data_IF_985345474985
#
_entry.id   IF_985345474985
#
_cell.length_a   1.000
_cell.length_b   1.000
_cell.length_c   1.000
_cell.angle_alpha   90.00
_cell.angle_beta   90.00
_cell.angle_gamma   90.00
#
_symmetry.space_group_name_H-M   'P 1'
#
loop_
_entity.id
_entity.type
_entity.pdbx_description
1 polymer ?
#
# COMPACT_ATOMS: atom_id res chain seq x y z
N UNK A 1 1.09 18.50 20.07
CA UNK A 1 1.66 17.40 19.18
C UNK A 1 0.51 16.54 19.55
N UNK A 2 0.16 16.01 19.11
CA UNK A 2 -0.70 14.66 19.22
C UNK A 2 -0.73 13.89 18.71
N UNK A 3 1.07 13.09 18.69
CA UNK A 3 1.41 11.83 18.27
C UNK A 3 0.91 11.01 17.36
N UNK A 4 0.11 11.27 16.39
CA UNK A 4 -0.33 10.91 15.59
C UNK A 4 0.62 10.59 14.46
N UNK A 5 1.06 8.51 14.15
CA UNK A 5 1.41 8.16 13.27
C UNK A 5 0.60 7.95 11.91
N UNK A 6 0.90 7.96 11.06
CA UNK A 6 -0.57 7.82 9.79
C UNK A 6 0.33 6.23 9.16
N UNK A 7 1.27 5.63 9.28
CA UNK A 7 1.39 4.56 8.65
C UNK A 7 1.27 3.92 7.55
N UNK A 8 0.68 4.64 6.78
CA UNK A 8 0.15 4.93 4.75
C UNK A 8 0.45 5.71 4.12
N UNK A 9 1.42 6.15 4.43
CA UNK A 9 1.90 7.95 3.27
C UNK A 9 2.62 7.20 1.77
N UNK A 10 2.06 7.68 1.20
CA UNK A 10 1.46 7.00 -0.11
C UNK A 10 0.81 7.61 -1.43
N UNK A 11 1.45 8.31 -2.22
CA UNK A 11 0.66 9.43 -3.33
C UNK A 11 -0.47 8.99 -3.44
N UNK A 12 -1.25 7.59 -3.39
CA UNK A 12 -2.75 7.73 -3.46
C UNK A 12 -3.50 8.64 -2.03
N UNK A 13 -2.35 8.35 -1.04
CA UNK A 13 -3.00 9.18 0.00
C UNK A 13 -3.23 10.76 0.21
N UNK A 14 -2.47 11.22 -0.64
CA UNK A 14 -2.17 12.45 -0.83
C UNK A 14 -3.16 13.27 -1.82
N UNK A 15 -4.05 13.93 -1.39
CA UNK A 15 -4.86 14.98 -2.35
C UNK A 15 -4.30 16.07 -2.36
N UNK A 16 -3.96 16.85 -3.72
CA UNK A 16 -3.56 17.76 -3.64
C UNK A 16 -4.95 18.80 -4.85
N UNK A 17 -5.21 20.10 -4.10
CA UNK A 17 -6.87 20.59 -4.69
C UNK A 17 -6.16 22.05 -5.44
N UNK A 18 -7.28 22.43 -6.72
CA UNK A 18 -6.63 23.13 -7.43
C UNK A 18 -6.29 24.49 -7.17
N UNK A 19 -6.55 24.63 -6.00
CA UNK A 19 -5.63 26.27 -5.14
C UNK A 19 -4.59 25.81 -4.48
N UNK A 20 -3.91 24.45 -5.05
CA UNK A 20 -2.86 24.24 -4.33
C UNK A 20 -2.26 23.31 -3.29
N UNK A 21 -3.53 23.47 -2.28
CA UNK A 21 -3.90 22.63 -0.88
C UNK A 21 -3.50 21.33 -1.04
N UNK A 22 -2.15 21.19 0.15
CA UNK A 22 -2.20 19.33 0.25
C UNK A 22 -2.70 18.83 1.33
N UNK A 23 -3.51 17.70 1.49
CA UNK A 23 -4.31 17.03 2.11
C UNK A 23 -3.47 15.52 2.25
N UNK A 24 -3.39 15.10 3.49
CA UNK A 24 -3.03 13.86 3.41
C UNK A 24 -3.93 12.66 4.18
N UNK A 25 -4.97 11.36 3.71
CA UNK A 25 -5.85 10.72 4.13
C UNK A 25 -5.61 9.65 4.09
N UNK A 26 -6.83 8.87 4.56
CA UNK A 26 -6.09 7.16 4.73
C UNK A 26 -5.29 6.92 6.10
N UNK A 27 -5.88 7.66 7.15
CA UNK A 27 -4.72 7.20 8.03
C UNK A 27 -4.42 5.44 8.41
N UNK A 28 -3.62 5.52 8.54
CA UNK A 28 -3.10 3.21 8.80
C UNK A 28 -4.17 3.06 9.89
N UNK A 29 -4.92 3.48 10.38
CA UNK A 29 -5.71 2.83 12.15
C UNK A 29 -6.28 1.32 11.31
N UNK A 30 -6.47 0.64 10.36
CA UNK A 30 -6.54 -0.48 10.24
C UNK A 30 -5.47 -1.46 10.59
N UNK A 31 -4.38 -1.19 10.61
CA UNK A 31 -3.18 -1.87 10.43
C UNK A 31 -2.64 -2.85 11.41
N UNK A 32 -3.72 -2.67 12.30
CA UNK A 32 -3.25 -3.16 13.28
C UNK A 32 -4.36 -4.66 13.38
N UNK A 33 -3.81 -5.64 13.37
CA UNK A 33 -4.23 -6.77 13.77
C UNK A 33 -5.61 -7.49 12.98
N UNK A 34 -5.09 -7.91 11.56
CA UNK A 34 -5.83 -9.11 11.06
C UNK A 34 -5.41 -9.54 10.20
N UNK A 35 -4.45 -10.63 10.42
CA UNK A 35 -3.44 -11.46 9.52
C UNK A 35 -4.05 -12.17 8.09
N UNK A 36 -5.30 -12.12 7.95
CA UNK A 36 -5.51 -13.14 6.99
C UNK A 36 -6.55 -12.10 6.20
N UNK A 37 -6.30 -10.72 5.76
CA UNK A 37 -6.75 -10.29 4.05
C UNK A 37 -6.04 -9.78 3.51
N UNK A 38 -5.42 -10.68 2.71
CA UNK A 38 -4.61 -9.75 1.33
C UNK A 38 -5.12 -8.97 0.42
N UNK A 39 -5.73 -7.67 1.04
CA UNK A 39 -6.50 -7.17 -0.03
C UNK A 39 -5.81 -7.19 -1.18
N UNK A 40 -6.01 -6.37 -2.36
CA UNK A 40 -5.15 -5.97 -3.92
C UNK A 40 -4.50 -3.88 -3.03
N UNK A 41 -5.02 -3.86 -1.88
CA UNK A 41 -5.06 -2.17 -1.44
C UNK A 41 -3.01 -2.91 -0.50
N UNK A 42 -3.10 -3.83 0.06
CA UNK A 42 -1.80 -4.28 0.48
C UNK A 42 -0.72 -4.47 -0.66
N UNK A 43 -0.86 -5.39 -1.71
CA UNK A 43 0.63 -4.83 -2.50
C UNK A 43 0.73 -3.44 -3.32
N UNK A 44 0.40 -2.80 -3.33
CA UNK A 44 0.75 -1.32 -3.46
C UNK A 44 1.28 0.02 -2.08
N UNK A 45 0.68 -1.28 -0.97
CA UNK A 45 1.01 -0.37 0.40
C UNK A 45 2.75 -0.77 0.26
N UNK A 46 3.21 -1.94 -0.24
CA UNK A 46 4.30 -2.12 0.38
C UNK A 46 5.65 -1.65 -0.48
N UNK A 47 5.39 -0.76 -0.89
CA UNK A 47 6.30 -0.21 -2.16
C UNK A 47 6.90 1.17 -1.26
N UNK A 48 5.94 1.44 -0.43
CA UNK A 48 6.35 2.55 0.86
C UNK A 48 6.33 1.98 2.14
N UNK A 49 6.54 0.59 2.41
CA UNK A 49 6.75 0.83 3.95
C UNK A 49 7.87 0.49 4.28
N UNK A 50 8.55 0.80 5.29
CA UNK A 50 9.24 1.34 6.00
C UNK A 50 10.16 -0.19 6.21
N UNK A 51 11.50 -0.29 6.53
CA UNK A 51 11.96 -1.56 6.75
C UNK A 51 11.58 -2.09 8.24
N UNK A 52 11.56 -0.81 9.56
CA UNK A 52 10.62 -1.80 10.53
C UNK A 52 8.88 -1.88 9.96
N UNK A 53 8.32 -1.69 9.50
CA UNK A 53 7.40 -2.35 9.02
C UNK A 53 7.40 -3.24 8.52
N UNK A 54 8.08 -3.61 7.58
CA UNK A 54 8.55 -4.98 6.28
C UNK A 54 8.62 -5.91 7.47
N UNK A 55 9.30 -5.53 8.49
CA UNK A 55 9.55 -6.78 9.77
C UNK A 55 8.53 -7.35 10.70
N UNK A 56 7.34 -6.09 10.89
CA UNK A 56 6.73 -6.34 11.69
C UNK A 56 6.42 -5.45 12.83
N UNK A 57 7.60 -4.59 12.68
CA UNK A 57 8.13 -3.98 13.91
C UNK A 57 7.31 -2.95 14.20
N UNK A 58 7.83 -2.14 15.32
CA UNK A 58 6.65 -1.07 15.83
C UNK A 58 7.27 0.16 15.08
N UNK A 59 5.98 0.56 14.68
CA UNK A 59 6.11 1.99 13.57
C UNK A 59 5.51 3.27 14.09
N UNK A 60 6.39 3.99 13.96
CA UNK A 60 6.40 5.86 14.68
C UNK A 60 6.25 6.72 13.44
N UNK A 61 6.67 7.76 13.82
CA UNK A 61 6.40 8.95 12.83
C UNK A 61 8.02 8.93 12.12
N UNK A 62 9.05 8.19 12.61
CA UNK A 62 10.07 8.16 11.63
C UNK A 62 10.02 6.69 10.41
N UNK A 63 8.85 6.08 10.93
CA UNK A 63 8.66 5.22 9.27
C UNK A 63 7.68 6.20 8.87
N UNK A 64 6.50 7.25 8.79
CA UNK A 64 6.19 8.13 7.96
C UNK A 64 7.39 8.88 7.53
N UNK A 65 8.47 9.33 8.00
CA UNK A 65 9.48 9.82 7.10
C UNK A 65 9.93 9.17 6.09
N UNK A 66 10.51 7.74 6.23
CA UNK A 66 10.98 7.07 5.20
C UNK A 66 9.77 6.73 4.07
N UNK A 67 8.84 6.73 4.43
CA UNK A 67 7.77 6.41 3.52
C UNK A 67 7.66 7.68 2.41
N UNK A 68 7.39 8.92 3.28
CA UNK A 68 7.60 10.02 2.64
C UNK A 68 8.76 10.11 1.46
N UNK A 69 9.87 9.78 1.93
CA UNK A 69 10.78 9.64 1.51
C UNK A 69 11.15 8.77 -0.50
N UNK A 70 10.43 8.02 -0.01
CA UNK A 70 10.08 6.88 -0.84
C UNK A 70 8.75 7.52 -1.87
N UNK A 71 7.67 8.01 -1.26
CA UNK A 71 6.80 8.72 -1.88
C UNK A 71 7.76 9.98 -2.96
N UNK A 72 8.48 10.93 -2.09
CA UNK A 72 9.45 12.01 -3.11
C UNK A 72 9.97 11.44 -4.43
N UNK A 73 10.85 10.36 -3.51
CA UNK A 73 11.80 9.69 -5.09
C UNK A 73 10.72 9.56 -6.28
N UNK A 74 9.44 8.91 -6.09
CA UNK A 74 8.29 8.48 -7.26
C UNK A 74 7.75 9.82 -7.93
N UNK A 75 7.43 10.72 -7.25
CA UNK A 75 6.83 12.16 -7.66
C UNK A 75 8.06 13.12 -8.23
N UNK A 76 9.17 12.85 -7.92
CA UNK A 76 10.20 13.56 -9.16
C UNK A 76 10.80 12.31 -10.32
N UNK A 77 10.73 11.17 -9.70
CA UNK A 77 11.34 10.32 -11.14
C UNK A 77 10.30 9.45 -11.96
N UNK A 78 8.89 9.47 -11.43
CA UNK A 78 7.90 8.29 -11.90
C UNK A 78 8.26 6.73 -11.51
N UNK A 79 8.82 6.78 -10.83
CA UNK A 79 9.22 5.41 -10.38
C UNK A 79 9.33 4.82 -8.63
N UNK A 80 8.47 3.94 -8.72
CA UNK A 80 9.20 3.37 -7.26
C UNK A 80 10.93 2.47 -7.23
N UNK A 81 11.51 2.71 -6.15
CA UNK A 81 12.90 2.85 -5.90
C UNK A 81 12.97 1.00 -5.89
N UNK A 82 12.10 0.58 -5.24
CA UNK A 82 11.96 -0.99 -5.10
C UNK A 82 10.65 -1.67 -5.53
N UNK A 83 10.99 -2.44 -6.59
CA UNK A 83 9.81 -3.19 -7.33
C UNK A 83 10.54 -4.46 -7.72
N UNK A 84 8.85 -5.37 -7.81
CA UNK A 84 9.74 -7.28 -7.37
C UNK A 84 8.11 -7.57 -7.75
N UNK A 85 8.29 -9.17 -8.13
CA UNK A 85 7.21 -9.76 -8.42
C UNK A 85 6.48 -10.26 -7.40
N UNK A 86 6.95 -10.17 -6.79
CA UNK A 86 5.86 -10.05 -4.64
C UNK A 86 6.24 -9.24 -4.35
N UNK A 87 5.53 -9.39 -2.94
CA UNK A 87 5.21 -8.44 -2.01
C UNK A 87 6.01 -8.53 -1.04
N UNK A 88 6.82 -9.78 -0.87
CA UNK A 88 7.66 -10.19 0.04
C UNK A 88 9.17 -9.91 -0.84
N UNK A 89 9.17 -9.99 -2.08
CA UNK A 89 9.94 -9.49 -2.46
C UNK A 89 10.89 -8.27 -2.61
N UNK A 90 9.75 -7.13 -2.53
CA UNK A 90 9.70 -5.83 -2.21
C UNK A 90 10.09 -5.11 -1.09
N UNK A 91 9.49 -6.01 0.05
CA UNK A 91 9.46 -5.89 1.54
C UNK A 91 11.24 -6.15 1.76
N UNK A 92 11.51 -7.18 1.35
CA UNK A 92 12.77 -7.88 0.81
C UNK A 92 14.39 -6.55 1.07
N UNK A 93 13.50 -6.15 -0.21
CA UNK A 93 14.72 -4.71 -1.04
C UNK A 93 14.87 -3.36 -0.10
N UNK A 94 13.49 -3.43 0.71
CA UNK A 94 13.70 -2.48 1.43
C UNK A 94 14.25 -2.90 3.30
N UNK A 95 14.30 -3.92 2.89
CA UNK A 95 15.46 -4.54 4.18
C UNK A 95 16.66 -4.29 4.20
N UNK A 96 17.01 -4.56 2.67
CA UNK A 96 18.25 -5.03 2.60
C UNK A 96 19.11 -3.82 1.35
N UNK A 97 18.61 -3.56 0.55
CA UNK A 97 18.89 -2.54 -0.65
C UNK A 97 18.90 -1.33 -0.62
N UNK A 98 20.11 -0.46 -1.03
CA UNK A 98 19.92 0.71 -0.56
C UNK A 98 19.08 1.60 -2.16
N UNK A 99 18.77 2.16 -1.81
CA UNK A 99 17.45 3.08 -3.18
C UNK A 99 18.96 3.46 -4.33
N UNK A 100 18.73 3.34 -5.59
CA UNK A 100 19.30 3.78 -6.45
C UNK A 100 19.02 5.50 -6.79
N UNK A 101 20.31 6.03 -7.13
CA UNK A 101 20.37 7.24 -7.36
C UNK A 101 18.92 7.71 -8.07
N UNK A 102 18.34 8.96 -7.63
CA UNK A 102 17.07 9.41 -8.45
C UNK A 102 17.76 10.00 -9.62
N UNK A 103 18.90 10.63 -9.72
CA UNK A 103 19.97 11.21 -11.09
C UNK A 103 19.78 9.81 -12.03
N UNK A 104 19.22 8.70 -12.15
CA UNK A 104 19.45 8.01 -12.66
C UNK A 104 18.09 8.15 -14.02
N UNK A 105 17.05 8.74 -13.30
CA UNK A 105 16.19 9.46 -13.79
C UNK A 105 15.70 10.49 -14.59
N UNK A 106 16.15 11.33 -13.47
CA UNK A 106 16.12 12.95 -13.73
C UNK A 106 17.81 13.59 -13.09
N UNK A 107 18.56 13.51 -14.47
CA UNK A 107 20.17 13.75 -14.09
C UNK A 107 20.37 14.90 -13.30
N UNK A 108 19.23 16.29 -13.78
CA UNK A 108 19.21 17.45 -13.27
C UNK A 108 18.84 17.99 -11.69
N UNK A 109 18.47 16.55 -10.71
CA UNK A 109 17.75 16.82 -9.95
C UNK A 109 18.47 17.79 -8.83
N UNK A 110 18.56 18.81 -7.83
CA UNK A 110 19.08 19.49 -7.26
C UNK A 110 20.28 18.58 -5.93
N UNK A 111 21.38 18.65 -5.86
CA UNK A 111 22.22 17.49 -4.96
C UNK A 111 21.20 17.92 -4.01
N UNK A 112 20.60 18.57 -2.90
CA UNK A 112 19.98 18.73 -1.47
C UNK A 112 18.88 17.87 -1.62
N UNK A 113 18.41 17.74 -2.87
CA UNK A 113 17.01 17.33 -2.80
C UNK A 113 17.59 15.56 -3.16
N UNK A 114 18.44 14.92 -3.41
CA UNK A 114 18.67 13.84 -3.49
C UNK A 114 19.17 13.43 -2.03
N UNK A 115 19.74 14.14 -1.42
CA UNK A 115 20.53 14.18 -0.17
C UNK A 115 19.29 14.05 0.81
N UNK A 116 18.18 14.82 0.72
CA UNK A 116 17.28 14.33 1.12
C UNK A 116 16.30 13.47 1.77
N UNK A 117 15.95 12.86 0.27
CA UNK A 117 15.43 11.63 -0.26
C UNK A 117 16.66 10.70 0.59
N UNK A 118 17.50 10.57 0.13
CA UNK A 118 18.70 9.58 0.81
C UNK A 118 18.53 9.70 2.55
N UNK A 119 18.40 10.78 3.55
CA UNK A 119 18.26 10.41 4.47
C UNK A 119 16.93 10.59 5.19
N UNK A 120 16.05 10.46 4.60
CA UNK A 120 14.43 9.86 5.16
C UNK A 120 14.69 8.18 4.36
N UNK A 121 15.56 7.96 3.83
CA UNK A 121 15.50 6.32 3.28
C UNK A 121 16.14 5.91 4.01
N UNK A 122 16.89 6.17 4.84
CA UNK A 122 18.09 5.39 5.37
C UNK A 122 17.31 3.93 6.50
N UNK A 123 18.10 3.28 6.12
CA UNK A 123 17.44 1.70 6.72
C UNK A 123 17.01 1.87 8.67
N UNK A 124 18.00 2.27 8.85
CA UNK A 124 18.11 3.02 10.44
C UNK A 124 17.34 4.36 10.96
N UNK A 125 16.40 3.84 11.50
CA UNK A 125 15.33 5.59 11.86
C UNK A 125 15.96 6.25 12.73
N UNK A 126 17.07 6.26 13.10
CA UNK A 126 18.00 6.66 13.98
C UNK A 126 19.12 7.83 12.60
N UNK A 127 19.29 7.16 11.81
CA UNK A 127 19.67 8.02 10.81
C UNK A 127 19.37 8.55 9.80
N UNK A 128 17.84 8.56 10.16
CA UNK A 128 16.74 9.77 9.29
C UNK A 128 17.00 10.93 10.00
N UNK A 129 15.54 11.96 9.65
CA UNK A 129 15.38 12.95 10.28
C UNK A 129 14.72 12.61 11.54
N UNK A 130 15.59 13.41 12.93
CA UNK A 130 14.67 13.63 14.49
C UNK A 130 13.30 13.36 14.44
N UNK A 131 12.79 14.74 13.30
CA UNK A 131 11.76 15.24 13.34
C UNK A 131 10.95 15.85 12.16
N UNK A 132 9.76 15.79 11.66
CA UNK A 132 8.98 16.71 10.53
C UNK A 132 9.41 18.06 10.41
N UNK A 133 10.43 18.68 11.42
CA UNK A 133 10.42 20.37 11.77
C UNK A 133 12.09 20.16 11.20
N UNK A 134 12.91 18.78 11.26
CA UNK A 134 14.01 18.79 10.85
C UNK A 134 13.83 18.84 9.13
N UNK A 135 13.30 18.24 8.68
CA UNK A 135 12.92 17.89 7.87
C UNK A 135 12.43 19.07 6.46
N UNK A 136 11.60 19.63 7.42
CA UNK A 136 11.29 20.60 6.71
C UNK A 136 11.46 21.78 6.29
N UNK A 137 12.64 21.92 7.32
CA UNK A 137 13.42 22.65 7.57
C UNK A 137 15.04 22.41 6.34
N UNK A 138 15.04 21.30 6.17
CA UNK A 138 16.04 21.04 4.94
C UNK A 138 15.31 21.24 3.57
N UNK A 139 14.14 21.24 3.36
CA UNK A 139 13.15 21.19 2.51
C UNK A 139 13.26 22.48 2.02
N UNK A 140 13.17 23.75 3.33
CA UNK A 140 13.11 24.76 2.74
C UNK A 140 14.43 25.61 2.25
N UNK A 141 15.66 24.92 3.23
CA UNK A 141 17.10 25.44 2.65
C UNK A 141 17.11 25.08 1.36
N UNK A 142 16.48 23.60 0.80
CA UNK A 142 16.91 22.99 -0.46
C UNK A 142 16.34 23.77 -1.72
N UNK A 143 15.13 24.82 -1.71
CA UNK A 143 14.65 25.76 -2.23
C UNK A 143 15.28 27.29 -2.50
N UNK A 144 16.64 27.35 -1.65
CA UNK A 144 17.45 28.71 -1.27
C UNK A 144 18.78 27.87 -1.96
N UNK A 145 19.03 27.03 -1.60
CA UNK A 145 20.87 26.64 -2.02
C UNK A 145 20.36 24.91 -2.59
N UNK A 146 20.11 24.75 -3.89
CA UNK A 146 19.58 23.60 -4.60
C UNK A 146 20.90 22.73 -4.59
N UNK A 147 22.27 23.30 -4.84
CA UNK A 147 23.29 22.39 -4.86
C UNK A 147 24.18 22.37 -3.90
N UNK A 148 23.40 22.83 -2.29
CA UNK A 148 24.16 22.93 -0.87
C UNK A 148 24.74 21.58 -0.33
N UNK A 149 25.26 21.71 0.42
CA UNK A 149 25.80 20.70 1.59
C UNK A 149 25.41 20.45 2.66
N UNK A 150 24.08 21.05 2.84
CA UNK A 150 23.88 21.29 4.49
C UNK A 150 22.93 19.63 4.86
N UNK A 151 22.72 18.95 4.45
CA UNK A 151 21.67 17.93 4.40
C UNK A 151 22.82 16.82 5.77
N UNK A 152 22.61 16.88 6.80
CA UNK A 152 23.85 15.69 7.34
C UNK A 152 23.01 14.61 7.68
N UNK A 153 23.80 13.40 7.22
CA UNK A 153 23.04 12.03 7.84
C UNK A 153 23.96 11.68 9.34
N UNK A 154 23.90 11.34 9.84
CA UNK A 154 24.35 10.29 10.81
C UNK A 154 25.31 9.40 10.79
N UNK A 155 26.52 8.94 10.88
CA UNK A 155 27.59 7.95 10.45
C UNK A 155 27.11 6.50 11.31
N UNK A 156 27.51 5.51 10.42
CA UNK A 156 26.95 4.25 11.60
C UNK A 156 27.75 4.52 12.46
N UNK A 157 27.23 4.32 13.44
CA UNK A 157 27.44 3.91 14.59
C UNK A 157 28.07 2.34 14.49
N UNK A 158 29.59 2.26 14.89
CA UNK A 158 30.11 0.67 14.42
C UNK A 158 29.60 -0.24 15.65
N UNK A 159 28.72 0.34 16.67
CA UNK A 159 28.25 -0.23 17.64
C UNK A 159 26.95 -1.10 16.82
N UNK A 160 26.47 -0.09 16.11
CA UNK A 160 24.74 -0.75 15.49
C UNK A 160 25.37 -1.78 14.66
N UNK A 161 24.74 -3.14 15.51
CA UNK A 161 24.81 -4.53 14.41
C UNK A 161 24.03 -3.70 13.45
N UNK A 162 24.68 -4.38 12.05
CA UNK A 162 24.01 -4.49 11.29
C UNK A 162 22.94 -5.91 11.60
N UNK A 163 22.02 -5.73 11.91
CA UNK A 163 21.00 -6.68 11.50
C UNK A 163 20.74 -7.33 10.61
N UNK A 164 21.44 -8.05 10.34
CA UNK A 164 21.27 -9.37 9.39
C UNK A 164 20.36 -10.07 9.68
N UNK A 165 19.32 -9.97 8.88
CA UNK A 165 17.99 -10.72 9.13
C UNK A 165 18.54 -11.96 9.26
N UNK A 166 18.12 -12.64 10.34
CA UNK A 166 18.24 -14.53 10.59
C UNK A 166 17.92 -14.96 9.76
N UNK A 167 18.46 -16.17 9.28
CA UNK A 167 18.08 -17.34 8.75
C UNK A 167 16.74 -17.84 9.58
N UNK A 168 16.52 -17.47 10.40
CA UNK A 168 15.30 -17.53 11.11
C UNK A 168 14.17 -16.90 10.52
N UNK A 169 14.51 -15.52 10.67
CA UNK A 169 13.39 -14.53 10.54
C UNK A 169 12.67 -14.51 8.85
N UNK A 170 13.99 -14.89 8.26
CA UNK A 170 13.71 -15.43 6.74
C UNK A 170 12.71 -16.84 6.64
N UNK A 171 12.67 -17.74 7.54
CA UNK A 171 11.84 -18.70 7.95
C UNK A 171 10.66 -18.48 8.57
N UNK A 172 10.41 -17.71 9.17
CA UNK A 172 9.18 -17.43 9.58
C UNK A 172 8.15 -16.37 8.60
N UNK A 173 9.08 -15.62 7.83
CA UNK A 173 8.58 -14.61 6.81
C UNK A 173 8.01 -15.73 5.47
N UNK A 174 9.29 -17.14 4.99
CA UNK A 174 8.75 -17.96 4.67
C UNK A 174 7.90 -19.21 4.72
N UNK A 175 7.33 -19.11 6.47
CA UNK A 175 6.93 -20.51 6.67
C UNK A 175 4.85 -19.75 7.18
N UNK A 176 4.72 -18.67 7.31
CA UNK A 176 3.68 -17.92 7.15
C UNK A 176 3.38 -17.47 5.58
N UNK A 177 3.81 -18.19 4.43
CA UNK A 177 3.66 -18.36 3.26
C UNK A 177 2.59 -19.70 3.05
N UNK A 178 3.87 -20.78 3.58
CA UNK A 178 3.36 -21.87 3.39
C UNK A 178 2.49 -22.44 4.35
N UNK A 179 1.25 -21.95 5.43
CA UNK A 179 0.43 -21.99 5.95
C UNK A 179 -0.89 -21.18 5.10
N UNK A 180 -0.27 -20.12 4.20
CA UNK A 180 -1.48 -19.21 3.31
C UNK A 180 -1.71 -20.35 1.95
N UNK A 181 -0.64 -20.92 1.62
CA UNK A 181 -0.76 -22.10 0.48
C UNK A 181 -1.43 -23.08 0.42
N UNK A 182 -1.54 -23.58 1.73
CA UNK A 182 -2.37 -24.88 2.65
C UNK A 182 -3.78 -24.60 2.35
N UNK A 183 -4.28 -23.34 3.03
CA UNK A 183 -5.53 -22.49 2.78
C UNK A 183 -6.39 -22.59 1.88
N UNK A 184 -5.47 -23.21 0.30
CA UNK A 184 -6.40 -23.04 -1.12
C UNK A 184 -6.37 -24.38 -1.18
N UNK A 185 -7.13 -25.39 -0.55
CA UNK A 185 -7.57 -26.72 -1.15
C UNK A 185 -8.82 -26.29 -1.47
N UNK A 186 -9.42 -26.86 -2.94
CA UNK A 186 -10.77 -26.61 -3.11
C UNK A 186 -11.62 -27.31 -2.79
N UNK A 187 -12.66 -26.41 -2.25
CA UNK A 187 -14.29 -26.93 -1.73
C UNK A 187 -14.54 -28.04 -2.57
N UNK A 188 -14.56 -29.59 -2.40
CA UNK A 188 -15.54 -30.83 -3.14
C UNK A 188 -16.50 -29.94 -3.05
N UNK A 189 -16.58 -30.39 -5.09
CA UNK A 189 -18.08 -29.80 -5.17
C UNK A 189 -18.94 -31.04 -4.77
N UNK A 190 -20.29 -31.29 -4.98
CA UNK A 190 -21.30 -31.96 -4.79
C UNK A 190 -21.28 -33.13 -3.65
N UNK A 191 -22.29 -32.80 -2.58
CA UNK A 191 -22.88 -33.63 -1.77
C UNK A 191 -24.57 -33.01 -2.38
N UNK A 192 -24.95 -34.04 -2.76
CA UNK A 192 -26.83 -34.13 -3.02
C UNK A 192 -27.36 -34.26 -1.76
N UNK A 193 -28.65 -33.50 -1.50
CA UNK A 193 -29.17 -32.98 -0.03
C UNK A 193 -29.65 -35.02 0.06
N UNK A 194 -29.32 -35.64 0.96
CA UNK A 194 -30.00 -36.97 1.34
C UNK A 194 -31.07 -36.19 1.94
N UNK A 195 -32.31 -36.46 1.50
CA UNK A 195 -33.99 -36.75 1.82
C UNK A 195 -34.19 -37.69 3.00
N UNK A 196 -34.24 -37.04 4.13
CA UNK A 196 -35.21 -37.41 5.60
C UNK A 196 -36.20 -37.24 5.21
N UNK A 197 -37.09 -38.26 4.78
CA UNK A 197 -38.26 -37.99 5.09
C UNK A 197 -39.17 -37.59 6.37
N UNK A 198 -39.77 -36.74 6.43
CA UNK A 198 -40.74 -36.29 7.50
C UNK A 198 -42.47 -36.19 6.74
N UNK A 199 -43.84 -36.77 7.37
CA UNK A 199 -44.71 -36.92 6.34
C UNK A 199 -45.48 -35.83 6.72
N UNK A 200 -46.72 -35.46 5.35
CA UNK A 200 -47.49 -34.84 5.06
C UNK A 200 -48.83 -34.99 5.57
N UNK A 201 -49.61 -34.29 5.91
CA UNK A 201 -51.39 -34.22 5.54
C UNK A 201 -51.57 -33.18 5.13
N UNK A 202 -52.35 -34.04 3.72
CA UNK A 202 -53.56 -34.29 3.29
C UNK A 202 -53.84 -32.68 2.64
N UNK A 203 -54.22 -33.51 1.35
CA UNK A 203 -54.78 -32.53 0.52
C UNK A 203 -56.20 -32.24 0.35
N UNK A 204 -57.01 -31.52 0.31
CA UNK A 204 -57.71 -31.97 -1.00
C UNK A 204 -58.25 -30.94 -2.26
N UNK A 205 -58.09 -31.21 -3.63
CA UNK A 205 -58.99 -31.20 -4.84
C UNK A 205 -58.95 -29.57 -5.26
N UNK A 206 -58.75 -29.21 -6.40
CA UNK A 206 -59.61 -29.16 -7.40
C UNK A 206 -59.44 -28.28 -8.69
N UNK A 207 -59.09 -28.86 -9.43
CA UNK A 207 -59.85 -28.49 -11.51
C UNK A 207 -59.33 -27.23 -11.89
N UNK A 208 -58.66 -26.94 -12.74
CA UNK A 208 -59.33 -26.20 -14.03
C UNK A 208 -58.40 -26.35 -15.07
N UNK A 209 -57.25 -26.45 -16.52
CA UNK A 209 -57.07 -26.27 -17.37
C UNK A 209 -58.37 -25.68 -18.44
N UNK A 210 -57.64 -25.37 -19.42
CA UNK A 210 -56.99 -24.22 -20.03
C UNK A 210 -57.21 -23.35 -20.75
N UNK A 211 -56.33 -22.50 -21.45
CA UNK A 211 -56.69 -21.96 -23.05
C UNK A 211 -56.26 -20.42 -22.80
N UNK A 212 -55.34 -20.16 -23.74
CA UNK A 212 -55.62 -19.13 -25.05
C UNK A 212 -55.32 -17.54 -24.54
N UNK A 213 -54.56 -16.77 -25.11
CA UNK A 213 -54.59 -15.84 -26.02
C UNK A 213 -53.37 -15.12 -26.12
N UNK A 214 -52.83 -15.18 -27.07
CA UNK A 214 -52.20 -14.10 -27.66
C UNK A 214 -51.84 -12.39 -27.15
N UNK A 215 -51.09 -12.12 -27.56
CA UNK A 215 -50.32 -10.41 -28.33
C UNK A 215 -50.94 -9.13 -27.67
N UNK A 216 -49.55 -8.71 -27.04
CA UNK A 216 -49.32 -7.42 -27.97
C UNK A 216 -48.09 -6.44 -27.75
N UNK A 217 -47.42 -6.26 -28.52
CA UNK A 217 -46.25 -5.31 -28.34
C UNK A 217 -46.23 -3.81 -28.19
N UNK A 218 -45.30 -3.11 -27.31
CA UNK A 218 -45.51 -1.82 -27.83
C UNK A 218 -44.04 -1.34 -27.33
N UNK A 219 -43.35 -1.16 -28.36
CA UNK A 219 -42.57 -0.13 -28.66
C UNK A 219 -42.18 1.07 -28.08
N UNK A 220 -40.95 1.67 -27.45
CA UNK A 220 -40.78 3.26 -27.19
C UNK A 220 -39.34 3.39 -27.33
N UNK A 221 -39.05 3.87 -28.33
CA UNK A 221 -38.77 5.01 -28.94
C UNK A 221 -37.51 5.69 -28.31
N UNK A 222 -36.25 5.92 -29.08
CA UNK A 222 -35.35 6.67 -29.09
C UNK A 222 -35.42 8.02 -28.58
N UNK A 223 -34.65 8.24 -27.65
CA UNK A 223 -34.57 9.74 -27.72
C UNK A 223 -33.30 10.27 -27.54
N UNK A 224 -32.51 10.76 -28.63
CA UNK A 224 -31.18 11.37 -28.49
C UNK A 224 -31.41 13.02 -28.03
N UNK A 225 -30.11 13.00 -27.38
CA UNK A 225 -29.57 14.74 -26.82
C UNK A 225 -28.98 15.46 -27.80
N UNK A 226 -28.96 15.65 -28.76
CA UNK A 226 -27.96 16.40 -29.58
C UNK A 226 -27.41 18.25 -28.62
N UNK A 227 -26.39 18.50 -28.76
CA UNK A 227 -25.54 19.70 -28.22
C UNK A 227 -25.39 20.29 -29.20
N UNK A 228 -25.96 21.80 -28.60
CA UNK A 228 -25.29 23.31 -29.56
C UNK A 228 -24.13 24.01 -28.26
N UNK A 229 -23.33 24.15 -29.75
CA UNK A 229 -22.26 25.24 -29.93
C UNK A 229 -21.51 25.61 -28.53
#
# INVERSE_FOLDING_TARGET
NNAIVHRDVKPQNIIISTDGKVKVTDFGIARVATSNTISSNVMGSVHYSSPEQARGGYSDYKSDIYSLGITMYEMLTGHVPFDGDTTVAIALKHLQEEIQSPRKYVPELPKSTVQIIYKCTQKSPDRRYSDMEELISDLKESLVNPEGDFVKIAPLDSRAHTVIVSQDELNKIKEGRNEMQQAEEPYPANQEPVNTGMPNPQNPQNMGNPQNMQGRGQQYANNGYQNPQ
#
